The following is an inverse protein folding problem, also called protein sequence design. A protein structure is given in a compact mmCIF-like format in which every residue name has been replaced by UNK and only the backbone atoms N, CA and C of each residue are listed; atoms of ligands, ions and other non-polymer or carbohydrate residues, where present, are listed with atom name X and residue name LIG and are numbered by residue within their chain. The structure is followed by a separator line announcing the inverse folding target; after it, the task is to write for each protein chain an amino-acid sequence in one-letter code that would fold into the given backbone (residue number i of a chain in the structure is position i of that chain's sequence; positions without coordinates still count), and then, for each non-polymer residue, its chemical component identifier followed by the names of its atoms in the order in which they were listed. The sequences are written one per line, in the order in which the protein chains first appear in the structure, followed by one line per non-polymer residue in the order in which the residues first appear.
data_IF_357519510511
#
_entry.id   IF_357519510511
#
_cell.length_a   1.000
_cell.length_b   1.000
_cell.length_c   1.000
_cell.angle_alpha   90.00
_cell.angle_beta   90.00
_cell.angle_gamma   90.00
#
_symmetry.space_group_name_H-M   'P 1'
#
loop_
_entity.id
_entity.type
_entity.pdbx_description
1 polymer ?
#
# COMPACT_ATOMS: atom_id res chain seq x y z
N UNK A 1 -3.38 10.78 -30.22
CA UNK A 1 -2.35 9.61 -29.56
C UNK A 1 -3.71 8.41 -28.90
N UNK A 2 -2.65 7.18 -29.47
CA UNK A 2 -3.68 5.83 -28.79
C UNK A 2 -3.45 6.86 -27.11
N UNK A 3 -4.62 5.94 -26.55
CA UNK A 3 -4.97 5.88 -25.16
C UNK A 3 -3.99 4.99 -24.46
N UNK A 4 -3.25 5.67 -23.21
CA UNK A 4 -2.67 4.81 -22.67
C UNK A 4 -3.33 3.55 -21.53
N UNK A 5 -2.79 2.57 -21.36
CA UNK A 5 -3.84 1.72 -20.50
C UNK A 5 -3.02 1.46 -19.07
N UNK A 6 -3.73 1.12 -18.42
CA UNK A 6 -3.99 1.35 -16.48
C UNK A 6 -2.41 0.65 -16.42
N UNK A 7 -2.53 -0.69 -16.94
CA UNK A 7 -1.04 -1.77 -16.61
C UNK A 7 0.04 -1.77 -17.51
N UNK A 8 -0.19 -0.59 -18.55
CA UNK A 8 1.21 -0.76 -19.91
C UNK A 8 2.37 -0.37 -19.33
N UNK A 9 2.64 -0.04 -18.10
CA UNK A 9 4.23 0.15 -17.60
C UNK A 9 4.66 -0.59 -16.45
N UNK A 10 3.56 -1.73 -16.26
CA UNK A 10 4.14 -1.98 -14.84
C UNK A 10 5.28 -2.93 -15.14
N UNK A 11 5.29 -3.98 -16.32
CA UNK A 11 6.57 -4.90 -17.03
C UNK A 11 7.82 -4.48 -17.24
N UNK A 12 7.60 -3.14 -17.16
CA UNK A 12 8.82 -2.22 -17.80
C UNK A 12 9.62 -1.31 -16.87
N UNK A 13 8.65 -1.18 -15.78
CA UNK A 13 9.30 -1.00 -14.20
C UNK A 13 10.95 -1.34 -14.04
N UNK A 14 11.70 -0.58 -13.55
CA UNK A 14 13.00 -0.82 -12.74
C UNK A 14 12.89 -1.50 -11.91
N UNK A 15 13.20 -2.84 -11.22
CA UNK A 15 13.18 -3.54 -10.08
C UNK A 15 13.50 -2.40 -8.85
N UNK A 16 13.25 -3.15 -7.79
CA UNK A 16 13.54 -2.37 -6.61
C UNK A 16 14.91 -2.75 -6.16
N UNK A 17 15.57 -1.61 -6.28
CA UNK A 17 17.53 -1.76 -5.77
C UNK A 17 17.27 -1.72 -4.45
N UNK A 18 18.64 -2.93 -4.14
CA UNK A 18 18.93 -3.04 -2.65
C UNK A 18 20.08 -1.87 -2.60
N UNK A 19 20.34 -0.93 -1.27
CA UNK A 19 21.30 -0.11 -1.46
C UNK A 19 22.46 -1.00 -0.96
N UNK A 20 23.73 0.01 -1.08
CA UNK A 20 24.76 -0.57 -0.22
C UNK A 20 24.31 -0.22 1.26
N UNK A 21 25.22 -1.30 2.12
CA UNK A 21 25.22 -0.81 3.88
C UNK A 21 25.85 0.11 4.04
N UNK A 22 26.77 0.52 3.74
CA UNK A 22 27.22 1.77 3.73
C UNK A 22 26.46 3.46 3.96
N UNK A 23 25.72 3.06 2.68
CA UNK A 23 25.16 3.94 2.82
C UNK A 23 23.36 3.95 3.33
N UNK A 24 23.04 2.97 3.57
CA UNK A 24 22.09 2.50 4.54
C UNK A 24 21.76 2.72 6.36
N UNK A 25 23.58 2.72 6.52
CA UNK A 25 24.52 3.13 7.62
C UNK A 25 24.43 4.59 7.96
N UNK A 26 24.92 5.03 6.82
CA UNK A 26 25.04 6.75 7.03
C UNK A 26 23.56 7.59 6.82
N UNK A 27 22.43 6.95 5.92
CA UNK A 27 21.33 7.74 5.95
C UNK A 27 20.77 7.26 7.49
N UNK A 28 20.89 6.31 8.08
CA UNK A 28 20.22 5.97 9.40
C UNK A 28 21.10 7.10 10.37
N UNK A 29 22.66 7.12 10.64
CA UNK A 29 23.03 8.32 11.09
C UNK A 29 22.76 9.53 11.42
N UNK A 30 22.36 9.47 9.79
CA UNK A 30 21.56 11.04 9.68
C UNK A 30 20.17 11.03 10.41
N UNK A 31 19.33 10.77 10.32
CA UNK A 31 18.08 10.08 11.00
C UNK A 31 17.94 10.14 12.47
N UNK A 32 19.30 9.29 13.34
CA UNK A 32 19.43 9.60 14.19
C UNK A 32 19.39 10.74 15.13
N UNK A 33 20.05 11.87 14.33
CA UNK A 33 20.83 12.85 14.88
C UNK A 33 19.68 14.19 15.77
N UNK A 34 18.70 13.69 15.60
CA UNK A 34 17.24 14.54 16.04
C UNK A 34 17.04 13.53 17.51
N UNK A 35 17.68 12.64 17.84
CA UNK A 35 17.20 11.79 19.12
C UNK A 35 18.48 11.32 19.80
N UNK A 36 19.29 11.12 19.26
CA UNK A 36 20.09 10.61 20.15
C UNK A 36 21.38 11.62 20.58
N UNK A 37 21.98 11.43 21.40
CA UNK A 37 22.76 12.09 22.17
C UNK A 37 24.36 12.09 21.57
N UNK A 38 25.14 13.12 21.82
CA UNK A 38 26.73 13.15 20.70
C UNK A 38 27.39 11.55 21.09
N UNK A 39 27.40 11.18 22.60
CA UNK A 39 27.99 10.25 23.18
C UNK A 39 27.61 8.68 22.29
N UNK A 40 26.18 8.70 22.21
CA UNK A 40 25.72 7.64 21.85
C UNK A 40 25.56 7.53 20.07
N UNK A 41 25.99 8.91 18.93
CA UNK A 41 26.09 8.86 17.96
C UNK A 41 27.78 8.57 17.48
N UNK A 42 28.52 9.11 18.15
CA UNK A 42 30.16 8.31 18.74
C UNK A 42 29.55 6.81 18.71
N UNK A 43 29.21 6.18 19.98
CA UNK A 43 29.21 4.70 20.00
C UNK A 43 28.76 3.78 18.24
N UNK A 44 27.59 4.55 18.07
CA UNK A 44 26.76 4.51 16.79
C UNK A 44 28.69 4.24 15.24
N UNK A 45 28.99 5.46 15.65
CA UNK A 45 30.06 5.85 14.38
C UNK A 45 30.89 4.67 14.93
N UNK A 46 31.50 4.55 15.64
CA UNK A 46 32.61 3.30 16.55
C UNK A 46 31.95 2.00 15.63
N UNK A 47 30.84 1.74 15.93
CA UNK A 47 29.92 0.26 15.67
C UNK A 47 30.37 -0.13 14.10
N UNK A 48 30.07 1.00 13.25
CA UNK A 48 29.46 0.70 12.06
C UNK A 48 30.36 0.10 11.17
N UNK A 49 31.96 0.07 11.31
CA UNK A 49 32.39 -1.34 10.26
C UNK A 49 32.06 -2.52 10.44
N UNK A 50 32.28 -2.82 12.14
CA UNK A 50 31.60 -4.09 12.44
C UNK A 50 30.69 -4.07 12.21
N UNK A 51 29.67 -3.87 11.81
CA UNK A 51 28.15 -4.35 11.72
C UNK A 51 28.24 -4.38 10.04
N UNK A 52 28.37 -3.40 9.37
CA UNK A 52 29.18 -3.89 7.66
C UNK A 52 29.39 -4.68 7.62
N UNK A 53 30.87 -5.56 7.82
CA UNK A 53 31.40 -6.62 8.41
C UNK A 53 30.25 -7.88 8.48
N UNK A 54 29.38 -7.37 9.46
CA UNK A 54 29.20 -8.90 10.17
C UNK A 54 27.28 -8.95 9.49
N UNK A 55 26.86 -8.18 8.67
CA UNK A 55 25.55 -7.86 7.92
C UNK A 55 26.40 -8.43 6.29
N UNK A 56 27.34 -8.70 6.09
CA UNK A 56 28.00 -9.14 4.40
C UNK A 56 26.92 -9.71 3.83
N UNK A 57 27.03 -11.00 4.51
CA UNK A 57 26.55 -12.16 3.98
C UNK A 57 25.04 -12.00 3.80
N UNK A 58 24.29 -11.39 4.88
CA UNK A 58 23.03 -11.19 4.48
C UNK A 58 22.80 -10.07 3.62
N UNK A 59 23.52 -9.43 3.37
CA UNK A 59 23.65 -8.39 1.92
C UNK A 59 23.66 -9.57 0.59
N UNK A 60 25.12 -10.20 0.86
CA UNK A 60 24.50 -10.79 -0.19
C UNK A 60 23.32 -12.09 -0.61
N UNK A 61 22.40 -12.15 0.33
CA UNK A 61 21.40 -12.89 0.12
C UNK A 61 20.66 -12.14 -0.25
N UNK A 62 20.30 -11.06 0.12
CA UNK A 62 19.41 -9.85 -0.34
C UNK A 62 19.62 -9.62 -1.43
N UNK A 63 20.41 -9.07 -2.04
CA UNK A 63 21.26 -9.28 -3.42
C UNK A 63 20.67 -9.98 -4.28
N UNK A 64 21.18 -11.69 -3.95
CA UNK A 64 20.52 -12.41 -4.57
C UNK A 64 18.62 -12.40 -4.89
N UNK A 65 18.29 -12.44 -3.96
CA UNK A 65 16.87 -12.34 -4.03
C UNK A 65 16.52 -11.07 -4.85
N UNK A 66 16.74 -10.15 -4.87
CA UNK A 66 16.69 -8.83 -5.69
C UNK A 66 16.96 -9.11 -7.10
N UNK A 67 17.99 -10.11 -7.64
CA UNK A 67 18.23 -10.39 -8.96
C UNK A 67 17.18 -11.44 -9.65
N UNK A 68 16.23 -12.01 -8.54
CA UNK A 68 15.41 -13.08 -9.00
C UNK A 68 14.06 -12.41 -9.06
N UNK A 69 13.72 -11.07 -8.11
CA UNK A 69 12.39 -10.45 -8.34
C UNK A 69 12.66 -9.07 -8.59
N UNK A 70 11.07 -8.62 -8.86
CA UNK A 70 11.03 -7.43 -8.90
C UNK A 70 11.31 -6.16 -8.38
N UNK A 71 10.34 -6.98 -7.08
CA UNK A 71 10.66 -6.11 -5.96
C UNK A 71 10.89 -7.32 -4.44
N UNK A 72 12.23 -7.14 -4.45
CA UNK A 72 12.38 -8.37 -3.12
C UNK A 72 11.80 -8.33 -1.62
N UNK A 73 11.20 -7.01 -1.03
CA UNK A 73 10.66 -6.34 -0.21
C UNK A 73 9.33 -6.97 0.00
N UNK A 74 8.48 -6.65 -0.84
CA UNK A 74 6.83 -6.64 -1.38
C UNK A 74 6.30 -7.72 -0.33
N UNK A 75 6.58 -9.01 -0.48
CA UNK A 75 5.96 -10.01 0.26
C UNK A 75 6.13 -10.10 2.16
N UNK A 76 7.88 -9.69 2.31
CA UNK A 76 8.22 -9.46 3.83
C UNK A 76 7.42 -8.57 3.93
N UNK A 77 7.33 -6.67 3.64
CA UNK A 77 6.66 -6.20 3.85
C UNK A 77 4.82 -6.10 4.54
N UNK A 78 4.76 -7.05 3.17
CA UNK A 78 3.09 -7.52 3.41
C UNK A 78 3.08 -8.28 4.87
N UNK A 79 3.86 -9.36 4.76
CA UNK A 79 3.95 -10.50 5.89
C UNK A 79 4.12 -9.79 7.01
N UNK A 80 5.18 -9.35 7.22
CA UNK A 80 6.17 -9.12 8.82
C UNK A 80 5.42 -7.58 9.28
N UNK A 81 4.72 -6.65 8.46
CA UNK A 81 4.56 -4.95 8.68
C UNK A 81 2.99 -5.74 9.07
N UNK A 82 2.16 -7.00 8.42
CA UNK A 82 0.93 -6.22 8.59
C UNK A 82 0.32 -7.65 8.73
N UNK A 83 0.50 -8.66 8.23
CA UNK A 83 -0.60 -10.14 8.33
C UNK A 83 0.17 -11.00 9.47
N UNK A 84 1.39 -10.77 10.33
CA UNK A 84 1.53 -11.53 11.23
C UNK A 84 1.54 -10.50 12.61
N UNK A 85 1.17 -9.56 12.64
CA UNK A 85 0.75 -8.41 13.38
C UNK A 85 -0.25 -9.13 14.19
N UNK A 86 -0.76 -9.58 15.36
CA UNK A 86 -1.88 -9.75 16.08
C UNK A 86 -2.41 -8.40 17.08
N UNK A 87 -2.16 -7.60 16.82
CA UNK A 87 -3.00 -6.19 17.33
C UNK A 87 -4.34 -6.22 16.56
N UNK A 88 -5.70 -5.86 17.52
CA UNK A 88 -6.76 -5.52 16.30
C UNK A 88 -6.60 -4.36 15.72
N UNK A 89 -6.50 -5.00 14.23
CA UNK A 89 -6.46 -3.78 12.51
C UNK A 89 -7.57 -2.69 12.89
N UNK A 90 -8.65 -2.99 13.20
CA UNK A 90 -9.52 -1.62 13.19
C UNK A 90 -8.93 -0.21 14.09
N UNK A 91 -7.72 -0.62 14.70
CA UNK A 91 -7.50 0.74 15.57
C UNK A 91 -5.99 1.20 14.96
N UNK A 92 -5.54 0.05 14.72
CA UNK A 92 -4.15 -0.10 14.31
C UNK A 92 -3.26 0.34 13.56
N UNK A 93 -3.55 -0.49 12.34
CA UNK A 93 -3.43 -0.42 10.91
C UNK A 93 -4.54 0.27 10.19
N UNK A 94 -5.75 -0.09 10.00
CA UNK A 94 -6.82 0.78 9.18
C UNK A 94 -6.83 2.34 9.25
N UNK A 95 -6.69 2.56 8.02
CA UNK A 95 -6.79 4.25 7.93
C UNK A 95 -8.41 4.59 6.88
N UNK A 96 -8.86 5.31 6.98
CA UNK A 96 -10.15 5.81 6.97
C UNK A 96 -9.79 7.77 6.39
N UNK A 97 -10.84 7.61 5.56
CA UNK A 97 -10.42 8.98 4.90
C UNK A 97 -12.17 9.57 5.54
N UNK A 98 -12.76 10.70 5.22
CA UNK A 98 -13.59 11.38 5.44
C UNK A 98 -13.52 12.17 3.65
N UNK A 99 -14.72 12.28 2.90
CA UNK A 99 -14.54 12.77 1.61
C UNK A 99 -14.99 14.31 1.75
N UNK A 100 -14.66 15.15 1.28
CA UNK A 100 -14.80 16.35 1.01
C UNK A 100 -16.50 16.88 0.77
N UNK A 101 -17.11 15.92 -0.13
CA UNK A 101 -18.43 15.71 -0.15
C UNK A 101 -19.17 15.42 0.90
N UNK A 102 -18.82 14.84 2.02
CA UNK A 102 -19.42 14.64 3.26
C UNK A 102 -19.07 16.14 3.84
N UNK A 103 -18.41 16.86 3.90
CA UNK A 103 -18.40 18.21 4.68
C UNK A 103 -19.30 18.87 3.95
N UNK A 104 -19.31 18.99 2.44
CA UNK A 104 -19.92 19.98 1.48
C UNK A 104 -21.88 19.84 1.62
N UNK A 105 -22.20 18.24 2.11
CA UNK A 105 -23.23 17.83 2.46
C UNK A 105 -23.69 18.75 3.87
N UNK A 106 -23.21 18.95 4.62
CA UNK A 106 -23.71 19.59 5.66
C UNK A 106 -24.26 21.06 5.92
N UNK A 107 -23.48 21.82 4.36
CA UNK A 107 -24.37 23.29 4.49
C UNK A 107 -25.21 22.81 3.01
N UNK A 108 -25.76 21.71 2.90
CA UNK A 108 -26.38 22.11 1.26
C UNK A 108 -27.99 21.91 1.55
N UNK A 109 -28.71 23.18 1.34
CA UNK A 109 -29.84 23.31 0.75
C UNK A 109 -30.71 22.08 0.54
N UNK A 110 -30.06 21.09 0.11
CA UNK A 110 -31.29 19.89 -0.54
C UNK A 110 -31.20 19.13 0.41
N UNK A 111 -32.16 18.79 0.23
CA UNK A 111 -32.53 17.78 1.60
C UNK A 111 -32.01 16.18 1.04
N UNK A 112 -31.54 15.71 -0.02
CA UNK A 112 -31.56 14.89 -0.52
C UNK A 112 -29.52 14.56 -0.56
N UNK A 113 -29.03 16.29 -0.11
CA UNK A 113 -27.84 15.69 0.33
C UNK A 113 -27.42 14.97 1.41
N UNK A 114 -28.36 15.10 2.03
CA UNK A 114 -28.20 14.19 3.99
C UNK A 114 -29.12 12.76 3.37
N UNK A 115 -29.53 12.33 2.54
CA UNK A 115 -29.93 11.26 3.36
C UNK A 115 -29.08 10.12 2.66
N UNK A 116 -29.03 9.36 3.65
CA UNK A 116 -27.96 8.49 3.99
C UNK A 116 -27.82 7.47 2.97
N UNK A 117 -29.61 6.87 2.41
CA UNK A 117 -29.74 5.56 1.67
C UNK A 117 -29.13 6.60 0.03
N UNK A 118 -29.52 7.60 -0.66
CA UNK A 118 -29.08 8.23 -1.53
C UNK A 118 -27.29 8.53 -1.65
N UNK A 119 -27.14 8.72 -0.57
CA UNK A 119 -25.11 9.32 -0.13
C UNK A 119 -24.63 7.53 -0.52
N UNK A 120 -25.18 6.68 -0.02
CA UNK A 120 -24.63 5.30 0.05
C UNK A 120 -25.10 4.76 -1.35
N UNK A 121 -25.84 5.01 -2.22
CA UNK A 121 -26.44 4.76 -3.07
C UNK A 121 -25.37 5.33 -4.44
N UNK A 122 -24.83 6.36 -4.05
CA UNK A 122 -23.64 7.38 -5.39
C UNK A 122 -22.68 6.69 -4.78
N UNK A 123 -22.02 6.46 -3.70
CA UNK A 123 -20.72 6.03 -2.96
C UNK A 123 -20.88 4.66 -3.72
N UNK A 124 -21.83 3.68 -3.69
CA UNK A 124 -21.86 2.29 -4.64
C UNK A 124 -21.80 2.23 -6.16
N UNK A 125 -22.26 3.75 -6.07
CA UNK A 125 -22.21 3.92 -8.17
C UNK A 125 -20.71 4.47 -8.45
N UNK A 126 -20.22 5.06 -7.88
CA UNK A 126 -19.25 5.73 -7.90
C UNK A 126 -17.71 4.41 -8.02
N UNK A 127 -17.89 3.82 -7.15
CA UNK A 127 -17.11 2.57 -6.67
C UNK A 127 -17.31 1.54 -7.66
N UNK A 128 -18.58 1.26 -8.43
CA UNK A 128 -18.71 0.33 -9.22
C UNK A 128 -18.17 1.33 -10.34
N UNK A 129 -18.26 2.12 -11.19
CA UNK A 129 -17.80 2.81 -12.13
C UNK A 129 -16.03 3.08 -12.56
N UNK A 130 -15.40 2.86 -11.27
CA UNK A 130 -14.24 3.07 -10.85
C UNK A 130 -13.63 1.29 -11.00
N UNK A 131 -14.30 0.70 -10.32
CA UNK A 131 -13.63 -0.78 -10.57
C UNK A 131 -13.93 -1.40 -11.89
N UNK A 132 -14.92 -0.82 -13.26
CA UNK A 132 -15.16 -0.78 -14.26
C UNK A 132 -14.05 -0.10 -15.19
N UNK A 133 -13.40 1.02 -14.69
CA UNK A 133 -12.44 1.45 -15.32
C UNK A 133 -11.08 0.88 -14.98
N UNK A 134 -10.89 -0.05 -13.63
CA UNK A 134 -10.17 -0.46 -13.79
C UNK A 134 -9.78 -2.45 -14.55
N UNK A 135 -11.00 -2.63 -14.60
CA UNK A 135 -10.93 -4.19 -15.37
C UNK A 135 -10.71 -3.96 -16.98
N UNK A 136 -11.53 -2.60 -17.38
CA UNK A 136 -11.25 -2.53 -18.44
C UNK A 136 -9.56 -1.51 -19.19
N UNK A 137 -9.07 -1.05 -17.91
CA UNK A 137 -7.97 -0.65 -18.23
C UNK A 137 -8.01 0.83 -18.36
N UNK A 138 -8.72 1.62 -18.27
CA UNK A 138 -9.14 2.45 -18.85
C UNK A 138 -8.87 3.48 -17.63
N UNK A 139 -7.96 3.47 -16.33
CA UNK A 139 -8.08 4.18 -15.55
C UNK A 139 -6.63 4.43 -16.15
N UNK A 140 -6.16 6.40 -16.35
CA UNK A 140 -5.20 6.30 -16.75
C UNK A 140 -3.94 6.07 -15.46
N UNK A 141 -2.65 5.69 -16.18
CA UNK A 141 -1.67 5.36 -15.54
C UNK A 141 -1.02 6.19 -14.35
N UNK A 142 -0.78 5.94 -13.29
CA UNK A 142 -0.31 7.07 -12.52
C UNK A 142 1.38 7.76 -12.64
N UNK A 143 1.27 8.57 -12.98
CA UNK A 143 2.98 9.00 -13.19
C UNK A 143 3.31 10.70 -12.17
N UNK A 144 4.49 9.98 -11.56
CA UNK A 144 5.20 10.72 -10.83
C UNK A 144 5.45 12.52 -11.40
N UNK A 145 5.25 13.78 -10.78
CA UNK A 145 5.48 14.85 -11.91
C UNK A 145 4.81 14.98 -13.46
N UNK A 146 3.87 13.79 -13.56
CA UNK A 146 2.91 13.67 -15.09
C UNK A 146 4.48 13.02 -16.12
N UNK A 147 5.61 12.36 -15.66
CA UNK A 147 6.61 11.78 -16.60
C UNK A 147 6.62 10.42 -15.96
N UNK A 148 6.85 9.90 -15.01
CA UNK A 148 7.63 8.66 -14.49
C UNK A 148 6.69 8.18 -14.15
N UNK A 149 6.55 6.73 -15.02
CA UNK A 149 4.88 6.00 -14.64
C UNK A 149 5.81 5.56 -13.52
N UNK A 150 4.31 4.93 -12.38
CA UNK A 150 4.16 4.54 -10.95
C UNK A 150 3.77 3.35 -10.85
N UNK A 151 3.85 2.40 -10.31
CA UNK A 151 3.09 0.62 -10.58
C UNK A 151 1.78 1.11 -10.27
N UNK A 152 0.98 0.40 -10.93
CA UNK A 152 -0.14 0.33 -10.43
C UNK A 152 -0.89 -1.18 -9.97
N UNK A 153 0.10 -1.92 -9.81
CA UNK A 153 -0.59 -3.29 -9.22
C UNK A 153 -1.24 -3.30 -8.26
N UNK A 154 -1.59 -1.91 -7.14
CA UNK A 154 -2.04 -1.43 -5.89
C UNK A 154 -3.70 -2.17 -6.30
N UNK A 155 -3.99 -1.25 -7.62
CA UNK A 155 -5.26 -1.46 -7.95
C UNK A 155 -5.97 -2.84 -8.31
N UNK A 156 -5.23 -4.22 -8.21
CA UNK A 156 -5.27 -5.22 -8.02
C UNK A 156 -6.54 -6.03 -7.34
N UNK A 157 -5.59 -5.70 -5.78
CA UNK A 157 -6.10 -5.69 -5.02
C UNK A 157 -7.18 -4.89 -4.65
N UNK A 158 -7.88 -4.32 -5.45
CA UNK A 158 -9.24 -3.71 -4.97
C UNK A 158 -10.71 -4.52 -4.20
N UNK A 159 -10.34 -5.27 -4.67
CA UNK A 159 -11.51 -6.84 -4.60
C UNK A 159 -10.62 -7.73 -3.70
N UNK A 160 -10.05 -7.71 -2.64
CA UNK A 160 -9.49 -8.36 -1.76
C UNK A 160 -10.20 -8.28 -0.21
N UNK A 161 -9.79 -9.28 0.76
CA UNK A 161 -10.40 -9.26 1.71
C UNK A 161 -9.06 -9.92 2.77
N UNK A 162 -9.04 -9.58 3.84
CA UNK A 162 -8.30 -10.32 4.77
C UNK A 162 -8.37 -11.90 5.45
N UNK A 163 -8.42 -12.68 5.64
CA UNK A 163 -8.53 -13.90 5.94
C UNK A 163 -7.44 -14.05 7.52
N UNK A 164 -8.16 -13.78 8.76
CA UNK A 164 -7.80 -14.50 9.77
C UNK A 164 -7.02 -15.89 10.07
N UNK A 165 -5.95 -15.82 10.26
CA UNK A 165 -4.92 -17.68 10.70
C UNK A 165 -4.26 -17.04 12.26
N UNK A 166 -4.27 -18.12 12.60
CA UNK A 166 -3.81 -18.02 13.50
C UNK A 166 -2.33 -17.49 14.14
N UNK A 167 -1.31 -17.83 13.59
CA UNK A 167 -0.14 -16.87 13.92
C UNK A 167 0.22 -15.58 12.10
N UNK A 168 -0.69 -15.80 11.06
CA UNK A 168 -0.36 -15.54 10.23
C UNK A 168 -1.56 -15.12 9.32
N UNK A 169 -2.56 -13.93 8.97
CA UNK A 169 -3.07 -14.03 8.18
C UNK A 169 -2.95 -13.97 6.68
N UNK A 170 -3.73 -14.02 5.80
CA UNK A 170 -3.77 -14.05 4.74
C UNK A 170 -4.64 -13.10 3.54
N UNK A 171 -3.84 -12.56 2.63
CA UNK A 171 -4.72 -11.63 1.97
C UNK A 171 -5.45 -12.56 0.64
N UNK A 172 -7.17 -12.60 0.39
CA UNK A 172 -7.70 -13.36 -0.15
C UNK A 172 -7.90 -12.37 -1.46
N UNK A 173 -7.19 -12.51 -2.72
CA UNK A 173 -7.59 -11.36 -3.90
C UNK A 173 -8.69 -12.32 -4.44
N UNK A 174 -10.12 -11.92 -4.94
CA UNK A 174 -11.39 -12.65 -5.53
C UNK A 174 -10.85 -12.31 -7.51
N UNK A 175 -11.38 -13.49 -7.50
CA UNK A 175 -11.74 -13.42 -9.65
C UNK A 175 -12.81 -11.76 -9.96
N UNK A 176 -12.31 -11.13 -10.39
CA UNK A 176 -13.52 -9.84 -10.70
C UNK A 176 -14.15 -10.49 -11.65
N UNK A 177 -14.00 -11.29 -12.65
CA UNK A 177 -14.81 -12.21 -13.79
C UNK A 177 -16.25 -12.46 -12.88
N UNK A 178 -16.52 -13.28 -12.06
CA UNK A 178 -17.72 -13.90 -11.50
C UNK A 178 -17.98 -12.66 -10.39
N UNK A 179 -17.64 -11.80 -10.20
CA UNK A 179 -17.85 -10.75 -8.72
C UNK A 179 -18.70 -10.00 -9.21
N UNK A 180 -20.00 -9.99 -8.80
CA UNK A 180 -21.28 -9.30 -9.63
C UNK A 180 -22.24 -8.90 -8.06
N UNK A 181 -21.66 -8.68 -6.81
CA UNK A 181 -22.41 -8.72 -5.52
C UNK A 181 -21.71 -7.55 -4.74
N UNK A 182 -22.72 -6.95 -3.92
CA UNK A 182 -21.94 -6.63 -2.79
C UNK A 182 -22.36 -7.00 -1.41
N UNK A 183 -21.67 -6.84 -0.50
CA UNK A 183 -21.92 -6.95 0.64
C UNK A 183 -22.87 -5.77 1.32
N UNK A 184 -23.90 -5.97 1.82
CA UNK A 184 -24.64 -4.17 2.77
C UNK A 184 -24.66 -4.91 4.08
N UNK A 185 -23.68 -4.11 5.36
CA UNK A 185 -24.18 -4.48 6.22
C UNK A 185 -24.81 -3.26 7.18
N UNK A 186 -25.62 -3.74 7.50
CA UNK A 186 -26.93 -2.65 8.08
C UNK A 186 -27.50 -3.54 9.53
N UNK A 187 -27.12 -2.47 10.22
CA UNK A 187 -28.12 -3.38 12.35
C UNK A 187 -27.60 -4.35 12.30
N UNK A 188 -25.93 -4.64 11.92
CA UNK A 188 -25.47 -6.23 12.72
C UNK A 188 -25.74 -7.55 11.28
N UNK A 189 -26.39 -7.14 10.52
CA UNK A 189 -26.79 -8.13 9.44
C UNK A 189 -26.12 -7.96 8.19
N UNK A 190 -25.85 -8.92 7.34
CA UNK A 190 -25.47 -8.43 6.37
C UNK A 190 -25.94 -9.13 4.89
N UNK A 191 -26.73 -8.26 3.92
CA UNK A 191 -27.26 -8.44 2.47
C UNK A 191 -26.46 -8.24 1.75
#
# INVERSE_FOLDING_TARGET
PPRERTFQYDEDLPPLPVPELADTFKGLRASLRAVATAEELAAYDAAVPEAIKALADAQAVLQKRADEQTNYIGPWWTEFAYLRNRFPNVLNTNVFCVRDSDFDALGSPNPLSHDPVVRTALVMRESLLFRRMILNEELPPEKLAGKHPMCMRQYRQYWSTRVPGVECDSIYVADPKPLRKIAVLHRGAFF
#
